data_IF_112967229167
#
_entry.id   IF_112967229167
#
_cell.length_a   1.000
_cell.length_b   1.000
_cell.length_c   1.000
_cell.angle_alpha   90.00
_cell.angle_beta   90.00
_cell.angle_gamma   90.00
#
_symmetry.space_group_name_H-M   'P 1'
#
loop_
_entity.id
_entity.type
_entity.pdbx_description
1 polymer ?
#
# COMPACT_ATOMS: atom_id res chain seq x y z
N UNK A 1 -1.48 10.06 9.54
CA UNK A 1 -1.13 8.83 10.56
C UNK A 1 -2.57 8.48 11.41
N UNK A 2 -2.78 9.57 12.54
CA UNK A 2 -3.78 9.28 13.40
C UNK A 2 -5.33 9.30 12.96
N UNK A 3 -5.86 9.72 11.67
CA UNK A 3 -6.89 9.97 11.21
C UNK A 3 -6.89 8.32 10.37
N UNK A 4 -5.70 7.53 9.86
CA UNK A 4 -5.86 6.54 9.05
C UNK A 4 -5.75 5.58 10.03
N UNK A 5 -5.01 5.70 11.36
CA UNK A 5 -4.90 4.55 12.51
C UNK A 5 -6.67 4.41 13.11
N UNK A 6 -7.19 5.69 13.38
CA UNK A 6 -8.60 5.77 13.77
C UNK A 6 -9.69 5.09 13.30
N UNK A 7 -9.67 4.77 11.81
CA UNK A 7 -10.72 4.39 10.79
C UNK A 7 -10.12 2.74 10.62
N UNK A 8 -8.57 3.15 11.25
CA UNK A 8 -8.53 1.53 10.81
C UNK A 8 -9.13 0.95 11.76
N UNK A 9 -8.54 1.31 13.10
CA UNK A 9 -9.41 0.69 14.69
C UNK A 9 -10.63 0.69 14.52
N UNK A 10 -11.47 1.65 13.94
CA UNK A 10 -12.59 1.74 14.19
C UNK A 10 -13.33 0.62 12.91
N UNK A 11 -13.45 0.18 11.91
CA UNK A 11 -13.26 -0.39 11.01
C UNK A 11 -13.35 -1.96 11.49
N UNK A 12 -11.82 -2.19 12.20
CA UNK A 12 -11.33 -3.35 12.55
C UNK A 12 -12.46 -4.03 13.56
N UNK A 13 -12.92 -2.97 14.67
CA UNK A 13 -13.62 -3.25 15.51
C UNK A 13 -15.25 -3.51 15.85
N UNK A 14 -15.70 -2.94 14.51
CA UNK A 14 -17.05 -3.01 13.92
C UNK A 14 -16.80 -4.29 12.60
N UNK A 15 -15.98 -4.65 12.79
CA UNK A 15 -15.74 -6.55 11.84
C UNK A 15 -15.55 -7.44 13.33
N UNK A 16 -14.89 -7.02 14.66
CA UNK A 16 -14.62 -8.00 15.64
C UNK A 16 -16.27 -8.01 16.42
N UNK A 17 -16.74 -6.68 16.33
CA UNK A 17 -18.08 -6.85 16.98
C UNK A 17 -19.24 -7.02 16.65
N UNK A 18 -19.35 -7.25 15.61
CA UNK A 18 -20.36 -7.58 14.88
C UNK A 18 -20.97 -6.29 14.41
N UNK A 19 -20.79 -5.46 14.66
CA UNK A 19 -20.71 -4.40 14.79
C UNK A 19 -22.08 -3.38 13.88
N UNK A 20 -22.89 -2.05 13.79
CA UNK A 20 -24.14 -1.62 12.90
C UNK A 20 -23.34 -1.81 11.40
N UNK A 21 -22.03 -1.25 11.27
CA UNK A 21 -21.85 -0.72 9.79
C UNK A 21 -21.05 -2.38 8.70
N UNK A 22 -21.91 -3.75 9.63
CA UNK A 22 -21.36 -5.07 8.76
C UNK A 22 -22.53 -4.79 7.81
N UNK A 23 -24.15 -4.55 8.40
CA UNK A 23 -25.21 -4.34 7.88
C UNK A 23 -25.30 -3.32 6.80
N UNK A 24 -24.86 -2.42 6.36
CA UNK A 24 -24.35 -1.40 4.83
C UNK A 24 -23.49 -1.97 4.77
N UNK A 25 -22.41 -2.89 4.77
CA UNK A 25 -21.13 -3.52 4.04
C UNK A 25 -21.71 -4.89 3.27
N UNK A 26 -22.59 -5.30 4.20
CA UNK A 26 -23.25 -6.59 3.28
C UNK A 26 -24.44 -6.05 2.30
N UNK A 27 -25.25 -5.12 2.27
CA UNK A 27 -26.31 -4.33 1.62
C UNK A 27 -25.56 -4.16 0.06
N UNK A 28 -24.19 -3.25 0.21
CA UNK A 28 -23.43 -2.99 -0.65
C UNK A 28 -22.62 -3.88 -1.73
N UNK A 29 -22.32 -4.67 -0.95
CA UNK A 29 -21.43 -5.79 -1.19
C UNK A 29 -23.34 -6.57 -2.16
N UNK A 30 -23.85 -7.23 -1.52
CA UNK A 30 -25.27 -7.74 -2.26
C UNK A 30 -25.45 -6.99 -3.45
N UNK A 31 -25.37 -5.90 -3.53
CA UNK A 31 -25.98 -4.09 -4.40
C UNK A 31 -24.97 -4.71 -5.86
N UNK A 32 -23.35 -4.95 -5.74
CA UNK A 32 -22.60 -4.82 -6.11
C UNK A 32 -21.75 -6.25 -7.07
N UNK A 33 -22.37 -7.38 -6.22
CA UNK A 33 -21.66 -8.71 -6.30
C UNK A 33 -22.18 -8.73 -7.81
N UNK A 34 -21.50 -9.57 -9.19
CA UNK A 34 -22.05 -9.85 -10.55
C UNK A 34 -22.52 -8.68 -11.29
N UNK A 35 -22.68 -7.39 -11.13
CA UNK A 35 -22.75 -6.47 -11.89
C UNK A 35 -21.35 -6.26 -13.04
N UNK A 36 -21.84 -5.87 -13.71
CA UNK A 36 -20.28 -5.52 -14.85
C UNK A 36 -20.06 -6.50 -15.68
N UNK A 37 -19.04 -6.45 -16.62
CA UNK A 37 -18.44 -7.28 -17.34
C UNK A 37 -17.48 -8.17 -16.47
N UNK A 38 -17.70 -9.22 -16.32
CA UNK A 38 -16.99 -10.49 -15.73
C UNK A 38 -15.47 -10.59 -15.75
N UNK A 39 -15.27 -10.19 -17.29
CA UNK A 39 -13.62 -10.67 -17.38
C UNK A 39 -12.91 -9.40 -17.52
N UNK A 40 -13.22 -8.18 -16.95
CA UNK A 40 -12.63 -6.58 -16.55
C UNK A 40 -13.11 -6.85 -14.80
N UNK A 41 -13.52 -7.37 -14.30
CA UNK A 41 -13.53 -7.39 -12.88
C UNK A 41 -12.42 -8.22 -12.56
N UNK A 42 -12.03 -9.76 -13.30
CA UNK A 42 -11.58 -9.90 -13.04
C UNK A 42 -9.94 -9.70 -13.35
N UNK A 43 -9.80 -9.13 -14.54
CA UNK A 43 -8.54 -7.97 -14.88
C UNK A 43 -8.14 -7.20 -13.72
N UNK A 44 -9.13 -6.36 -13.15
CA UNK A 44 -9.04 -5.61 -11.89
C UNK A 44 -8.41 -6.31 -11.09
N UNK A 45 -9.37 -7.35 -10.48
CA UNK A 45 -8.66 -8.17 -9.18
C UNK A 45 -7.56 -8.88 -9.27
N UNK A 46 -7.17 -9.26 -10.62
CA UNK A 46 -5.36 -9.74 -10.56
C UNK A 46 -4.41 -8.73 -10.74
N UNK A 47 -4.53 -7.65 -11.00
CA UNK A 47 -4.01 -6.58 -10.67
C UNK A 47 -3.14 -6.42 -9.22
N UNK A 48 -3.91 -6.69 -8.41
CA UNK A 48 -3.70 -7.36 -6.80
C UNK A 48 -3.18 -8.64 -6.66
N UNK A 49 -2.85 -9.15 -7.41
CA UNK A 49 -2.13 -10.48 -7.76
C UNK A 49 -0.66 -10.46 -6.94
N UNK A 50 -0.02 -11.20 -6.25
CA UNK A 50 1.50 -10.81 -6.25
C UNK A 50 2.20 -11.39 -7.14
N UNK A 51 1.62 -12.50 -8.38
CA UNK A 51 2.33 -12.45 -9.71
C UNK A 51 2.43 -11.46 -10.44
N UNK A 52 1.75 -10.12 -10.19
CA UNK A 52 1.69 -8.94 -10.80
C UNK A 52 2.08 -7.99 -10.05
N UNK A 53 1.36 -7.39 -8.88
CA UNK A 53 2.25 -6.35 -8.61
C UNK A 53 3.68 -6.49 -7.63
N UNK A 54 4.03 -8.07 -6.95
CA UNK A 54 5.80 -7.85 -6.73
C UNK A 54 6.71 -7.79 -7.90
N UNK A 55 5.85 -8.17 -9.35
CA UNK A 55 7.20 -7.67 -10.63
C UNK A 55 7.44 -5.92 -10.54
N UNK A 56 6.20 -5.63 -10.27
CA UNK A 56 5.87 -4.17 -11.02
C UNK A 56 6.92 -3.56 -9.29
N UNK A 57 6.62 -3.73 -7.92
CA UNK A 57 7.96 -2.89 -7.66
C UNK A 57 9.10 -3.96 -7.51
N UNK A 58 9.50 -4.84 -8.25
CA UNK A 58 10.80 -5.17 -8.03
C UNK A 58 11.66 -4.42 -9.27
N UNK A 59 10.91 -4.41 -10.51
CA UNK A 59 11.10 -3.68 -11.45
C UNK A 59 11.58 -1.81 -10.90
N UNK A 60 10.70 -1.27 -10.07
CA UNK A 60 11.25 0.14 -9.72
C UNK A 60 12.29 0.27 -8.66
N UNK A 61 12.40 -1.03 -7.51
CA UNK A 61 13.29 -1.27 -7.17
C UNK A 61 14.68 -1.20 -7.67
N UNK A 62 15.17 -2.31 -8.78
CA UNK A 62 16.03 -2.37 -9.81
C UNK A 62 16.38 -1.40 -9.98
N UNK A 63 15.44 -0.49 -10.90
CA UNK A 63 15.90 0.68 -11.40
C UNK A 63 16.52 1.82 -10.16
N UNK A 64 16.24 1.47 -9.22
CA UNK A 64 16.32 2.92 -7.71
C UNK A 64 17.73 2.32 -7.63
N UNK A 65 18.29 1.15 -7.57
CA UNK A 65 19.37 0.18 -7.02
C UNK A 65 20.59 0.65 -8.19
N UNK A 66 19.93 0.81 -9.59
CA UNK A 66 20.77 1.37 -10.54
C UNK A 66 20.96 2.74 -10.38
N UNK A 67 20.68 2.78 -10.08
CA UNK A 67 20.72 4.76 -9.92
C UNK A 67 21.50 5.08 -8.57
N UNK A 68 22.02 4.25 -7.83
CA UNK A 68 22.82 4.52 -6.57
C UNK A 68 22.21 4.68 -5.17
N UNK A 69 20.95 4.07 -5.74
CA UNK A 69 19.76 4.90 -4.08
C UNK A 69 19.82 3.41 -3.28
N UNK A 70 19.91 3.46 -2.05
CA UNK A 70 19.94 1.65 -1.73
C UNK A 70 19.16 1.69 -0.25
N UNK A 71 18.63 2.94 -0.08
CA UNK A 71 17.53 2.98 1.73
C UNK A 71 16.36 3.04 1.08
N UNK A 72 15.93 3.72 0.19
CA UNK A 72 14.45 3.74 -0.08
C UNK A 72 13.97 1.90 -0.98
N UNK A 73 14.70 1.50 -1.58
CA UNK A 73 14.58 0.66 -2.10
C UNK A 73 14.34 -0.94 -0.89
N UNK A 74 14.97 -0.54 -0.04
CA UNK A 74 14.96 -1.33 1.50
C UNK A 74 13.89 -1.05 2.18
N UNK A 75 13.64 0.32 2.30
CA UNK A 75 12.52 0.58 2.89
C UNK A 75 10.90 0.05 2.01
N UNK A 76 11.17 0.04 1.33
CA UNK A 76 10.26 -0.16 0.53
C UNK A 76 9.73 -2.04 -0.03
N UNK A 77 10.59 -2.48 -0.06
CA UNK A 77 10.92 -3.89 0.19
C UNK A 77 10.21 -4.42 1.69
N UNK A 78 10.56 -3.63 2.93
CA UNK A 78 10.42 -4.26 3.99
C UNK A 78 9.24 -3.95 4.53
N UNK A 79 8.60 -2.55 3.61
CA UNK A 79 6.96 -2.14 3.61
C UNK A 79 6.21 -3.12 2.94
N UNK A 80 6.37 -3.86 1.70
CA UNK A 80 6.03 -4.99 1.38
C UNK A 80 6.27 -5.93 2.01
N UNK A 81 6.99 -6.62 3.05
CA UNK A 81 7.38 -7.45 4.00
C UNK A 81 6.40 -7.73 4.80
N UNK A 82 6.02 -6.12 5.38
CA UNK A 82 4.97 -6.21 6.50
C UNK A 82 3.48 -5.99 6.12
N UNK A 83 3.23 -6.29 4.58
CA UNK A 83 1.76 -6.70 4.28
C UNK A 83 1.28 -8.19 4.61
N UNK A 84 2.23 -9.20 4.19
CA UNK A 84 1.68 -10.38 5.15
C UNK A 84 1.90 -10.36 6.53
N UNK A 85 2.82 -9.74 6.83
CA UNK A 85 3.34 -9.88 8.36
C UNK A 85 1.92 -9.15 9.31
N UNK A 86 1.24 -8.18 8.72
CA UNK A 86 -0.16 -7.84 9.58
C UNK A 86 -0.93 -8.31 8.86
N UNK A 87 -1.29 -8.45 7.73
CA UNK A 87 -2.51 -8.87 6.96
C UNK A 87 -3.03 -10.37 7.73
N UNK A 88 -1.65 -11.61 7.78
CA UNK A 88 -2.21 -13.03 8.18
C UNK A 88 -2.61 -12.82 9.67
N UNK A 89 -2.08 -12.09 10.57
CA UNK A 89 -2.34 -12.51 11.67
C UNK A 89 -3.86 -11.98 12.14
N UNK A 90 -4.26 -10.34 11.37
CA UNK A 90 -5.51 -10.07 11.24
C UNK A 90 -6.23 -10.61 11.10
N UNK A 91 -6.40 -11.58 9.64
CA UNK A 91 -7.27 -12.33 9.18
C UNK A 91 -7.15 -13.94 10.49
N UNK A 92 -6.75 -14.18 10.61
CA UNK A 92 -6.47 -15.30 11.96
C UNK A 92 -7.80 -14.79 13.14
N UNK A 93 -7.18 -13.48 13.62
CA UNK A 93 -7.71 -12.98 14.58
C UNK A 93 -9.05 -12.57 14.38
N UNK A 94 -9.63 -11.81 13.02
CA UNK A 94 -10.99 -11.31 13.23
C UNK A 94 -12.01 -12.66 12.68
N UNK A 95 -11.13 -13.85 11.85
CA UNK A 95 -11.53 -14.97 10.98
C UNK A 95 -13.27 -14.66 10.29
N UNK A 96 -13.45 -13.69 9.89
CA UNK A 96 -14.54 -12.73 9.48
C UNK A 96 -15.14 -14.03 7.85
N UNK A 97 -16.17 -14.16 8.19
CA UNK A 97 -16.59 -14.98 6.69
C UNK A 97 -16.47 -13.94 5.25
N UNK A 98 -16.13 -14.81 4.02
CA UNK A 98 -16.44 -14.11 2.97
C UNK A 98 -18.02 -14.07 2.58
N UNK A 99 -17.82 -13.47 1.36
CA UNK A 99 -19.29 -13.09 1.08
C UNK A 99 -20.02 -14.13 0.23
N UNK A 100 -19.53 -15.16 -0.79
CA UNK A 100 -19.77 -15.85 -1.34
C UNK A 100 -19.51 -17.08 -0.47
N UNK A 101 -18.94 -17.53 0.70
CA UNK A 101 -18.02 -19.27 0.83
C UNK A 101 -18.60 -18.86 2.31
N UNK A 102 -18.70 -19.72 2.93
CA UNK A 102 -18.28 -20.25 4.16
C UNK A 102 -17.05 -20.20 4.79
N UNK A 103 -16.14 -19.88 3.90
CA UNK A 103 -14.74 -20.06 4.90
C UNK A 103 -14.35 -18.62 5.28
N UNK A 104 -13.12 -18.66 6.29
CA UNK A 104 -13.46 -17.37 7.20
C UNK A 104 -11.79 -16.73 6.61
N UNK A 105 -10.99 -15.42 7.29
CA UNK A 105 -10.16 -14.94 7.25
C UNK A 105 -10.02 -13.95 6.11
N UNK A 106 -11.15 -13.39 5.97
CA UNK A 106 -11.43 -12.33 4.82
C UNK A 106 -10.74 -10.95 5.09
N UNK A 107 -11.30 -10.22 6.46
CA UNK A 107 -10.31 -9.14 7.01
C UNK A 107 -9.11 -9.05 7.01
N UNK A 108 -8.30 -8.25 6.74
CA UNK A 108 -8.25 -7.10 5.88
C UNK A 108 -7.85 -8.10 4.32
N UNK A 109 -8.65 -7.06 3.33
CA UNK A 109 -8.19 -7.79 1.89
C UNK A 109 -6.61 -7.78 1.62
N UNK A 110 -6.11 -8.61 1.34
CA UNK A 110 -4.57 -8.86 1.21
C UNK A 110 -3.89 -8.48 -0.22
N UNK A 111 -4.90 -8.78 -1.60
CA UNK A 111 -5.09 -8.35 -2.67
C UNK A 111 -4.90 -6.75 -2.63
N UNK A 112 -5.31 -5.80 -2.04
CA UNK A 112 -5.47 -4.54 -1.67
C UNK A 112 -4.71 -3.86 -1.28
N UNK A 113 -4.19 -4.45 -0.07
CA UNK A 113 -2.69 -4.62 0.91
C UNK A 113 -1.72 -4.34 -0.31
N UNK A 114 -1.62 -5.56 -0.59
CA UNK A 114 -0.61 -5.77 -1.68
C UNK A 114 -0.73 -4.98 -3.11
N UNK A 115 -1.63 -4.76 -3.71
CA UNK A 115 -2.15 -3.27 -4.75
C UNK A 115 -1.38 -2.01 -4.42
N UNK A 116 -2.09 -1.55 -3.30
CA UNK A 116 -1.54 -0.33 -2.16
C UNK A 116 -0.01 0.18 -2.02
N UNK A 117 0.23 -1.00 -1.35
CA UNK A 117 1.75 -0.97 -1.16
C UNK A 117 2.66 -1.04 -2.73
N UNK A 118 2.59 -2.26 -3.12
CA UNK A 118 3.32 -2.26 -4.47
C UNK A 118 3.17 -1.17 -5.20
N UNK A 119 2.55 -0.31 -5.80
CA UNK A 119 1.90 0.84 -6.70
C UNK A 119 2.61 1.52 -6.24
N UNK A 120 1.93 2.31 -4.70
CA UNK A 120 2.60 3.40 -3.91
C UNK A 120 3.90 3.40 -3.60
N UNK A 121 4.60 2.05 -3.44
CA UNK A 121 6.15 2.46 -2.86
C UNK A 121 6.79 2.78 -4.55
N UNK A 122 6.38 1.68 -5.45
CA UNK A 122 6.74 1.90 -6.89
C UNK A 122 6.87 3.41 -7.21
N UNK A 123 5.81 3.82 -6.95
CA UNK A 123 5.56 5.52 -7.40
C UNK A 123 6.49 6.29 -6.76
N UNK A 124 6.14 6.02 -5.15
CA UNK A 124 7.51 6.82 -4.46
C UNK A 124 9.05 6.71 -5.08
N UNK A 125 9.37 5.66 -5.46
CA UNK A 125 10.29 5.37 -5.69
C UNK A 125 10.98 6.06 -7.20
N UNK A 126 9.93 6.06 -8.28
CA UNK A 126 10.26 6.54 -9.26
C UNK A 126 10.05 8.31 -9.47
N UNK A 127 8.56 8.55 -8.47
CA UNK A 127 8.78 10.07 -8.65
C UNK A 127 9.52 10.70 -8.59
N UNK A 128 10.63 10.69 -8.23
CA UNK A 128 12.10 11.29 -7.90
C UNK A 128 12.72 11.89 -9.47
N UNK A 129 12.53 10.94 -10.31
CA UNK A 129 13.14 10.54 -11.55
C UNK A 129 12.38 11.05 -12.62
N UNK A 130 10.99 11.45 -12.56
CA UNK A 130 10.30 12.21 -13.15
C UNK A 130 9.97 13.88 -13.31
N UNK A 131 9.62 14.20 -14.52
CA UNK A 131 9.65 15.45 -14.87
C UNK A 131 7.87 16.00 -14.16
N UNK A 132 7.35 14.92 -14.48
CA UNK A 132 6.04 15.19 -14.03
C UNK A 132 5.85 14.12 -12.82
N UNK A 133 5.41 14.29 -11.31
CA UNK A 133 5.03 13.45 -10.34
C UNK A 133 3.94 12.91 -10.52
N UNK A 134 3.04 13.11 -10.74
CA UNK A 134 1.17 13.14 -10.35
C UNK A 134 0.40 12.04 -11.45
N UNK A 135 1.10 11.89 -12.93
CA UNK A 135 0.55 11.20 -13.33
C UNK A 135 0.62 9.35 -12.75
N UNK A 136 2.18 9.06 -12.10
CA UNK A 136 2.65 7.96 -11.62
C UNK A 136 1.78 7.63 -10.05
N UNK A 137 1.40 8.90 -9.58
CA UNK A 137 1.05 8.69 -8.30
C UNK A 137 -0.96 8.42 -8.51
N UNK A 138 -1.67 9.26 -9.33
CA UNK A 138 -2.67 8.46 -10.29
C UNK A 138 -2.77 7.35 -10.79
N UNK A 139 -1.45 6.95 -11.37
CA UNK A 139 -1.88 5.58 -11.65
C UNK A 139 -1.72 4.70 -10.74
N UNK A 140 -1.06 5.12 -9.56
CA UNK A 140 -0.83 3.85 -8.64
C UNK A 140 -2.24 3.88 -7.69
N UNK A 141 -2.96 5.01 -7.40
CA UNK A 141 -4.02 5.10 -6.94
C UNK A 141 -5.61 4.34 -7.62
N UNK A 142 -5.33 4.82 -9.27
CA UNK A 142 -6.10 3.87 -10.10
C UNK A 142 -5.93 2.35 -10.29
N UNK A 143 -4.82 2.02 -9.98
CA UNK A 143 -4.43 0.61 -9.99
C UNK A 143 -5.21 -0.20 -9.30
N UNK A 144 -4.54 0.48 -7.43
CA UNK A 144 -5.07 0.11 -6.30
C UNK A 144 -6.36 -0.27 -6.31
N UNK A 145 -7.35 1.40 -6.76
CA UNK A 145 -8.69 1.23 -6.80
C UNK A 145 -9.33 0.47 -7.63
N UNK A 146 -8.73 0.19 -9.18
CA UNK A 146 -9.50 -0.83 -9.42
C UNK A 146 -9.59 -2.24 -9.10
N UNK A 147 -8.24 -2.53 -8.80
CA UNK A 147 -8.35 -3.93 -7.70
C UNK A 147 -9.25 -4.18 -6.79
N UNK A 148 -9.29 -3.35 -5.80
CA UNK A 148 -10.69 -3.09 -5.14
C UNK A 148 -12.00 -3.09 -5.26
N UNK A 149 -12.54 -2.58 -6.24
CA UNK A 149 -13.36 -2.59 -7.17
C UNK A 149 -14.04 -4.02 -7.51
N UNK A 150 -12.63 -4.33 -8.36
CA UNK A 150 -12.71 -5.85 -9.28
C UNK A 150 -12.92 -7.22 -7.78
N UNK A 151 -12.26 -7.12 -6.62
CA UNK A 151 -12.72 -7.91 -5.32
C UNK A 151 -14.13 -7.76 -5.19
N UNK A 152 -14.50 -6.68 -5.28
CA UNK A 152 -16.24 -6.05 -4.62
C UNK A 152 -17.02 -6.75 -5.42
N UNK A 153 -16.71 -6.63 -6.61
CA UNK A 153 -17.19 -7.06 -7.71
C UNK A 153 -17.67 -8.42 -8.10
N UNK A 154 -16.73 -9.10 -7.93
CA UNK A 154 -16.42 -10.92 -7.77
C UNK A 154 -16.62 -11.27 -6.44
N UNK A 155 -17.10 -10.55 -5.56
CA UNK A 155 -17.68 -11.52 -4.02
C UNK A 155 -16.70 -11.63 -3.33
N UNK A 156 -15.17 -11.57 -3.99
CA UNK A 156 -14.21 -12.15 -3.49
C UNK A 156 -13.74 -10.93 -1.98
N UNK A 157 -14.03 -10.15 -1.53
CA UNK A 157 -14.12 -9.01 -0.08
C UNK A 157 -15.29 -8.13 0.21
N UNK A 158 -15.43 -8.22 1.24
CA UNK A 158 -16.49 -7.13 1.42
C UNK A 158 -16.05 -5.39 1.35
N UNK A 159 -16.44 -4.74 0.82
CA UNK A 159 -16.34 -3.34 1.08
C UNK A 159 -15.08 -2.75 2.28
N UNK A 160 -15.72 -3.56 3.44
CA UNK A 160 -14.61 -2.80 5.09
C UNK A 160 -13.76 -3.54 5.06
N UNK A 161 -13.15 -4.68 4.27
CA UNK A 161 -12.13 -5.46 4.07
C UNK A 161 -11.19 -4.49 3.09
N UNK A 162 -11.82 -3.85 2.41
CA UNK A 162 -10.72 -3.06 1.33
C UNK A 162 -10.90 -1.72 2.28
N UNK A 163 -11.35 -1.11 2.79
CA UNK A 163 -11.41 -0.21 3.31
C UNK A 163 -10.34 -0.25 4.44
N UNK A 164 -10.25 -1.22 5.31
CA UNK A 164 -9.48 -1.75 6.23
C UNK A 164 -7.86 -2.02 5.87
N UNK A 165 -7.91 -2.44 4.84
CA UNK A 165 -6.62 -2.49 3.91
C UNK A 165 -6.34 -1.28 3.23
N UNK A 166 -7.17 -0.56 2.73
CA UNK A 166 -6.39 0.62 2.23
C UNK A 166 -6.02 1.89 3.70
N UNK A 167 -6.64 1.97 5.14
CA UNK A 167 -5.89 1.99 5.65
C UNK A 167 -4.79 1.77 6.59
N UNK A 168 -4.43 0.42 6.42
CA UNK A 168 -3.35 -0.22 6.63
C UNK A 168 -2.11 0.35 5.86
N UNK A 169 -2.35 0.32 4.14
CA UNK A 169 -1.59 0.30 3.57
C UNK A 169 -1.22 1.63 3.83
N UNK A 170 -2.00 2.85 3.50
CA UNK A 170 -2.01 3.95 4.12
C UNK A 170 -0.91 4.24 5.07
N UNK A 171 -1.13 3.93 6.16
CA UNK A 171 -0.16 3.80 7.19
C UNK A 171 1.27 3.17 6.56
N UNK A 172 1.62 2.15 6.28
CA UNK A 172 2.54 1.93 5.90
C UNK A 172 3.81 2.30 4.77
N UNK A 173 2.49 3.27 3.56
CA UNK A 173 3.72 4.17 2.83
C UNK A 173 3.69 5.22 3.76
N UNK A 174 3.02 5.24 4.01
CA UNK A 174 3.32 7.20 5.63
C UNK A 174 4.55 6.71 6.21
N UNK A 175 4.94 5.22 6.44
CA UNK A 175 5.93 5.10 7.52
C UNK A 175 7.29 5.10 6.31
N UNK A 176 6.73 4.70 5.53
CA UNK A 176 8.02 4.59 4.25
C UNK A 176 8.30 5.80 4.27
N UNK A 177 7.46 6.80 3.20
CA UNK A 177 7.43 8.53 2.74
C UNK A 177 8.44 8.80 4.54
N UNK A 178 8.08 9.04 5.41
CA UNK A 178 8.76 9.53 6.88
C UNK A 178 10.09 8.96 6.84
N UNK A 179 10.44 7.54 6.31
CA UNK A 179 11.80 7.07 6.76
C UNK A 179 12.72 7.89 5.60
N UNK A 180 12.37 7.34 4.31
CA UNK A 180 13.01 8.16 3.04
C UNK A 180 13.11 9.78 3.60
N UNK A 181 12.06 10.57 3.95
CA UNK A 181 12.57 11.99 4.37
C UNK A 181 13.65 11.98 4.94
N UNK A 182 13.77 11.17 6.08
CA UNK A 182 14.59 11.22 7.56
C UNK A 182 16.22 10.80 6.54
N UNK A 183 16.17 9.46 5.84
CA UNK A 183 17.11 9.56 5.05
C UNK A 183 17.88 10.43 4.28
N UNK A 184 17.11 11.00 3.86
CA UNK A 184 17.80 12.46 2.59
C UNK A 184 18.57 13.22 3.94
N UNK A 185 18.15 14.09 4.85
CA UNK A 185 18.05 15.01 5.77
C UNK A 185 19.33 14.20 6.55
N UNK A 186 20.03 13.28 6.73
CA UNK A 186 20.76 12.58 7.53
C UNK A 186 22.17 12.76 6.41
N UNK A 187 22.45 12.33 5.41
CA UNK A 187 22.88 12.27 4.31
C UNK A 187 23.59 13.82 3.69
N UNK A 188 22.45 14.71 4.24
CA UNK A 188 23.01 16.14 3.36
C UNK A 188 23.18 16.83 5.07
N UNK A 189 23.84 16.17 6.14
CA UNK A 189 24.50 16.62 6.97
C UNK A 189 25.24 16.30 7.25
N UNK A 190 25.91 15.59 6.81
CA UNK A 190 27.42 15.07 6.93
C UNK A 190 28.14 15.36 5.99
N UNK A 191 28.32 16.47 5.05
CA UNK A 191 29.14 16.64 4.77
C UNK A 191 30.01 17.75 4.81
N UNK A 192 31.42 17.63 5.67
CA UNK A 192 32.27 18.65 6.40
C UNK A 192 32.36 19.50 5.73
N UNK A 193 31.81 20.69 5.92
CA UNK A 193 32.34 22.07 5.38
C UNK A 193 34.33 22.09 5.66
N UNK A 194 35.00 21.63 4.25
CA UNK A 194 36.33 22.06 4.70
C UNK A 194 35.92 23.55 4.51
N UNK A 195 36.19 23.84 5.21
CA UNK A 195 37.27 25.14 5.92
C UNK A 195 38.51 25.08 5.25
N UNK A 196 39.02 25.22 4.23
CA UNK A 196 40.18 25.68 4.06
C UNK A 196 40.28 26.76 4.05
N UNK A 197 41.20 27.41 5.52
CA UNK A 197 41.67 28.52 6.27
C UNK A 197 42.93 28.76 4.90
N UNK A 198 42.89 30.38 4.47
CA UNK A 198 43.88 30.90 3.48
C UNK A 198 44.86 30.85 4.63
N UNK A 199 46.25 30.43 3.91
CA UNK A 199 47.50 30.19 4.74
C UNK A 199 48.33 31.68 4.43
N UNK A 200 48.16 32.52 5.52
CA UNK A 200 48.98 33.71 5.28
C UNK A 200 50.82 33.15 5.22
N UNK A 201 50.84 33.57 3.95
CA UNK A 201 52.58 33.34 4.02
C UNK A 201 52.98 34.88 4.09
N UNK A 202 53.48 34.95 5.25
CA UNK A 202 54.81 36.01 6.25
C UNK A 202 56.08 35.34 5.13
N UNK A 203 56.38 36.48 4.63
CA UNK A 203 57.89 35.82 4.17
C UNK A 203 58.58 37.16 2.92
#
# INVERSE_FOLDING_TARGET
MPSLLAVFALVTWQVVADGPLLGPDEQISRALVGHGPVGLAEFFTDLGNMQVALPVLACAIIFSLTRGIRREPLYSALAMAAVPALVVPLKVWTDRQGPLTEATGYYPSGHTATAAVAYGAASMLLVPHLKRSWPMLVAAILLSAATSIGLVLRGYHWPLDVVGSWCLSGVLLMALWVAGRRSRRRSSSSTPTDRGGPGRGAG
#
